data_IF_122487720828
#
_entry.id   IF_122487720828
#
_cell.length_a   1.000
_cell.length_b   1.000
_cell.length_c   1.000
_cell.angle_alpha   90.00
_cell.angle_beta   90.00
_cell.angle_gamma   90.00
#
_symmetry.space_group_name_H-M   'P 1'
#
loop_
_entity.id
_entity.type
_entity.pdbx_description
1 polymer ?
#
# COMPACT_ATOMS: atom_id res chain seq x y z
N UNK A 1 -4.83 -40.64 -52.64
CA UNK A 1 -3.66 -39.92 -52.20
C UNK A 1 -4.16 -38.72 -51.70
N UNK A 2 -4.42 -38.61 -50.11
CA UNK A 2 -4.92 -37.42 -49.70
C UNK A 2 -4.24 -37.06 -48.54
N UNK A 3 -3.77 -36.22 -48.66
CA UNK A 3 -2.52 -35.68 -47.68
C UNK A 3 -3.38 -34.60 -46.37
N UNK A 4 -3.55 -35.16 -45.17
CA UNK A 4 -4.39 -34.48 -44.45
C UNK A 4 -3.45 -32.90 -43.92
N UNK A 5 -3.59 -32.32 -44.02
CA UNK A 5 -2.88 -30.39 -43.73
C UNK A 5 -3.22 -30.12 -42.62
N UNK A 6 -2.54 -30.57 -41.31
CA UNK A 6 -2.43 -30.40 -40.42
C UNK A 6 -2.32 -28.51 -39.53
N UNK A 7 -3.41 -27.89 -39.60
CA UNK A 7 -2.99 -26.63 -39.20
C UNK A 7 -2.41 -26.38 -37.63
N UNK A 8 -1.52 -25.82 -37.29
CA UNK A 8 -0.81 -26.02 -36.08
C UNK A 8 -1.51 -23.93 -35.80
N UNK A 9 -2.50 -24.29 -34.64
CA UNK A 9 -2.61 -22.70 -33.64
C UNK A 9 -1.68 -22.31 -33.23
N UNK A 10 -1.05 -21.14 -33.64
CA UNK A 10 -0.02 -20.76 -32.47
C UNK A 10 -0.57 -20.04 -31.73
N UNK A 11 -0.78 -20.35 -30.51
CA UNK A 11 -1.45 -19.77 -29.23
C UNK A 11 0.00 -18.99 -28.81
N UNK A 12 -1.03 -17.15 -29.16
CA UNK A 12 0.28 -16.22 -28.64
C UNK A 12 -0.03 -15.91 -27.53
N UNK A 13 1.01 -16.28 -26.81
CA UNK A 13 1.55 -16.24 -25.21
C UNK A 13 1.76 -14.53 -25.31
N UNK A 14 0.31 -13.80 -24.83
CA UNK A 14 0.16 -12.40 -23.92
C UNK A 14 1.42 -12.20 -23.15
N UNK A 15 2.14 -11.47 -23.20
CA UNK A 15 3.41 -10.74 -21.93
C UNK A 15 2.61 -10.94 -21.25
N UNK A 16 3.33 -11.52 -19.95
CA UNK A 16 3.09 -11.26 -18.57
C UNK A 16 2.71 -9.91 -18.11
N UNK A 17 2.12 -8.54 -17.45
CA UNK A 17 2.40 -7.93 -16.86
C UNK A 17 3.69 -7.50 -16.49
N UNK A 18 4.17 -6.71 -16.81
CA UNK A 18 5.58 -6.59 -15.93
C UNK A 18 5.41 -5.34 -14.96
N UNK A 19 5.35 -6.37 -13.63
CA UNK A 19 5.09 -5.17 -12.52
C UNK A 19 6.18 -4.30 -11.91
N UNK A 20 6.19 -3.07 -11.42
CA UNK A 20 7.63 -2.68 -10.84
C UNK A 20 7.18 -1.91 -9.26
N UNK A 21 7.60 -1.47 -8.85
CA UNK A 21 8.11 -0.12 -7.69
C UNK A 21 7.16 0.91 -8.12
N UNK A 22 6.03 1.48 -7.81
CA UNK A 22 6.06 3.03 -8.15
C UNK A 22 6.81 3.77 -8.24
N UNK A 23 7.66 4.05 -7.31
CA UNK A 23 9.07 4.63 -7.62
C UNK A 23 10.05 4.77 -8.36
N UNK A 24 9.66 3.48 -9.26
CA UNK A 24 10.59 3.29 -10.65
C UNK A 24 10.06 3.40 -11.65
N UNK A 25 8.39 3.81 -11.67
CA UNK A 25 7.93 4.16 -12.36
C UNK A 25 7.56 5.52 -12.81
N UNK A 26 7.70 6.11 -14.30
CA UNK A 26 7.60 5.16 -15.20
C UNK A 26 9.00 4.29 -15.88
N UNK A 27 10.49 5.24 -15.16
CA UNK A 27 11.45 4.31 -15.71
C UNK A 27 12.26 4.27 -13.88
N UNK A 28 13.31 3.62 -13.67
CA UNK A 28 13.75 3.55 -12.01
C UNK A 28 14.24 4.95 -11.70
N UNK A 29 13.76 5.51 -10.59
CA UNK A 29 14.12 6.29 -9.56
C UNK A 29 12.53 7.39 -9.83
N UNK A 30 12.47 7.46 -11.43
CA UNK A 30 11.48 8.45 -11.55
C UNK A 30 10.39 8.74 -10.82
N UNK A 31 10.06 7.99 -10.33
CA UNK A 31 8.65 7.83 -9.31
C UNK A 31 9.17 8.43 -7.83
N UNK A 32 10.51 8.23 -7.65
CA UNK A 32 10.35 8.37 -6.01
C UNK A 32 10.36 9.32 -5.24
N UNK A 33 10.44 10.66 -5.70
CA UNK A 33 10.04 11.77 -5.17
C UNK A 33 8.50 12.35 -4.94
N UNK A 34 7.90 11.71 -6.42
CA UNK A 34 6.13 12.16 -6.34
C UNK A 34 5.65 11.11 -5.59
N UNK A 35 6.01 9.58 -5.18
CA UNK A 35 5.77 8.13 -4.14
C UNK A 35 5.91 8.93 -3.09
N UNK A 36 7.78 9.60 -2.44
CA UNK A 36 7.99 9.80 -1.23
C UNK A 36 7.05 10.82 -0.73
N UNK A 37 6.51 11.90 -1.84
CA UNK A 37 5.63 12.78 -1.42
C UNK A 37 4.15 12.46 -0.50
N UNK A 38 3.96 11.89 -1.23
CA UNK A 38 2.60 10.71 -0.92
C UNK A 38 3.20 10.44 0.72
N UNK A 39 3.62 9.72 0.48
CA UNK A 39 4.01 8.36 1.54
C UNK A 39 4.29 9.22 2.94
N UNK A 40 5.08 10.42 2.72
CA UNK A 40 4.90 10.85 3.80
C UNK A 40 3.41 11.49 4.27
N UNK A 41 3.03 12.11 3.75
CA UNK A 41 1.52 13.15 3.36
C UNK A 41 0.27 11.66 4.30
N UNK A 42 0.59 10.37 3.87
CA UNK A 42 -0.04 9.48 4.80
C UNK A 42 0.41 9.21 5.89
N UNK A 43 2.46 9.41 6.05
CA UNK A 43 2.53 8.82 7.42
C UNK A 43 2.14 10.36 8.64
N UNK A 44 1.95 11.28 7.93
CA UNK A 44 1.58 12.27 8.65
C UNK A 44 0.13 12.34 9.30
N UNK A 45 -0.70 12.24 8.26
CA UNK A 45 -2.00 11.93 8.29
C UNK A 45 -2.19 10.49 9.86
N UNK A 46 -1.39 9.28 9.33
CA UNK A 46 -1.39 8.77 10.38
C UNK A 46 -0.87 8.72 11.60
N UNK A 47 0.19 9.41 12.12
CA UNK A 47 0.93 10.39 13.15
C UNK A 47 0.36 11.01 13.64
N UNK A 48 -0.63 11.60 13.17
CA UNK A 48 -1.29 13.07 13.73
C UNK A 48 -2.86 12.21 14.41
N UNK A 49 -3.06 11.29 13.84
CA UNK A 49 -4.36 10.20 14.63
C UNK A 49 -4.34 9.44 15.36
N UNK A 50 -2.99 8.82 16.00
CA UNK A 50 -2.56 7.83 16.37
C UNK A 50 -2.64 7.48 17.90
N UNK A 51 -2.51 8.40 18.29
CA UNK A 51 -2.77 8.63 19.79
C UNK A 51 -4.24 8.29 20.20
N UNK A 52 -4.84 8.97 19.67
CA UNK A 52 -6.42 9.23 20.20
C UNK A 52 -7.28 7.99 18.71
N UNK A 53 -6.63 7.18 18.39
CA UNK A 53 -6.85 5.81 17.46
C UNK A 53 -6.19 4.58 17.50
N UNK A 54 -5.79 4.59 17.02
CA UNK A 54 -5.15 3.21 16.51
C UNK A 54 -3.84 2.68 17.46
N UNK A 55 -3.09 3.43 18.19
CA UNK A 55 -2.45 3.55 19.45
C UNK A 55 -2.84 3.48 20.71
N UNK A 56 -4.04 3.32 21.18
CA UNK A 56 -4.82 3.23 22.07
C UNK A 56 -5.12 1.68 22.93
N UNK A 57 -4.42 0.63 21.71
CA UNK A 57 -4.43 -0.94 21.71
C UNK A 57 -3.17 -1.37 22.56
N UNK A 58 -3.37 -2.49 22.13
CA UNK A 58 -2.47 -3.15 22.88
C UNK A 58 -0.51 -3.16 22.61
N UNK A 59 -0.69 -2.16 21.79
CA UNK A 59 0.38 -1.83 21.38
C UNK A 59 0.40 0.05 21.16
N UNK A 60 0.64 0.91 22.30
CA UNK A 60 0.49 2.18 22.47
C UNK A 60 1.83 2.91 21.52
N UNK A 61 2.44 2.16 20.49
CA UNK A 61 3.97 3.00 20.24
C UNK A 61 3.71 2.75 18.54
N UNK A 62 2.48 2.46 17.94
CA UNK A 62 2.57 1.67 16.42
C UNK A 62 3.83 3.03 16.04
N UNK A 63 4.08 2.39 14.64
CA UNK A 63 4.93 3.34 13.46
C UNK A 63 4.60 2.86 12.26
N UNK A 64 4.25 3.96 11.00
CA UNK A 64 4.28 3.25 9.92
C UNK A 64 5.75 3.28 9.54
N UNK A 65 5.88 2.01 8.60
CA UNK A 65 7.12 1.63 8.18
C UNK A 65 7.28 2.31 6.58
N UNK A 66 7.22 1.31 5.63
CA UNK A 66 7.06 0.95 4.23
C UNK A 66 5.88 0.96 3.48
N UNK A 67 5.71 1.71 2.65
CA UNK A 67 4.38 1.91 1.97
C UNK A 67 5.07 1.13 0.38
N UNK A 68 4.43 0.56 -0.53
CA UNK A 68 5.35 -0.24 -1.97
C UNK A 68 3.59 -0.58 -2.45
N UNK A 69 3.84 0.20 -3.60
CA UNK A 69 2.85 -0.06 -4.59
C UNK A 69 3.31 -0.34 -5.94
N UNK A 70 2.62 -1.62 -6.11
CA UNK A 70 3.14 -2.18 -7.26
C UNK A 70 2.03 -2.09 -9.07
N UNK A 71 3.07 -1.04 -9.73
CA UNK A 71 2.28 -0.70 -11.35
C UNK A 71 2.68 -1.39 -12.04
N UNK A 72 1.83 -2.00 -12.97
CA UNK A 72 2.14 -2.41 -14.72
C UNK A 72 2.81 -1.20 -15.51
N UNK A 73 4.15 -1.81 -15.41
CA UNK A 73 5.34 -1.17 -16.04
C UNK A 73 4.40 -0.16 -17.77
N UNK A 74 3.84 -0.67 -18.32
CA UNK A 74 3.53 0.35 -19.71
C UNK A 74 2.25 1.14 -19.60
N UNK A 75 1.80 1.09 -18.27
CA UNK A 75 0.75 1.63 -18.01
C UNK A 75 0.45 2.28 -16.88
N UNK A 76 1.04 2.02 -16.07
CA UNK A 76 1.38 3.09 -14.59
C UNK A 76 -0.07 2.68 -14.05
N UNK A 77 -1.58 1.35 -14.37
CA UNK A 77 -2.05 0.94 -13.56
C UNK A 77 -1.43 0.41 -12.13
N UNK A 78 -2.09 0.98 -11.14
CA UNK A 78 -1.80 0.26 -9.76
C UNK A 78 -2.63 -1.18 -9.55
N UNK A 79 -1.63 -1.96 -9.30
CA UNK A 79 -2.21 -3.62 -9.49
C UNK A 79 -2.55 -3.74 -7.66
N UNK A 80 -1.88 -3.53 -6.97
CA UNK A 80 -2.17 -3.22 -5.36
C UNK A 80 -1.15 -2.45 -4.70
N UNK A 81 -1.53 -1.95 -3.59
CA UNK A 81 -1.12 -1.25 -2.41
C UNK A 81 -0.82 -1.83 -1.03
N UNK A 82 0.53 -2.14 -0.25
CA UNK A 82 0.68 -2.22 0.64
C UNK A 82 1.25 -1.27 1.34
N UNK A 83 0.88 -0.96 2.89
CA UNK A 83 2.10 -0.59 4.28
C UNK A 83 1.92 -1.44 5.15
N UNK A 84 2.99 -1.43 5.75
CA UNK A 84 3.54 -2.05 6.68
C UNK A 84 3.54 -1.20 7.92
N UNK A 85 3.32 -1.66 8.89
CA UNK A 85 3.58 -0.91 10.26
C UNK A 85 4.21 -2.02 11.17
N UNK A 86 4.86 -1.35 12.49
CA UNK A 86 5.61 -2.29 13.47
C UNK A 86 5.31 -1.40 14.79
N UNK A 87 4.90 -2.21 16.12
CA UNK A 87 4.05 -1.84 17.35
C UNK A 87 4.99 -2.77 18.55
N UNK A 88 5.25 -2.46 19.23
CA UNK A 88 5.58 -3.29 20.54
C UNK A 88 5.28 -2.54 22.10
N UNK A 89 5.21 -3.48 23.20
CA UNK A 89 5.38 -2.81 24.50
C UNK A 89 6.53 -3.31 25.56
N UNK A 90 6.82 -2.32 25.49
CA UNK A 90 8.27 -3.21 26.79
C UNK A 90 7.48 -2.73 27.95
N UNK A 91 8.01 -3.89 29.32
CA UNK A 91 7.91 -3.73 30.66
C UNK A 91 9.10 -3.96 31.28
N UNK A 92 8.70 -3.69 32.71
CA UNK A 92 9.71 -3.81 33.60
C UNK A 92 8.93 -4.88 34.71
N UNK A 93 9.86 -6.20 35.18
CA UNK A 93 8.65 -6.36 36.25
C UNK A 93 9.50 -6.60 37.47
N UNK A 94 9.11 -6.13 38.57
CA UNK A 94 9.68 -5.66 39.78
C UNK A 94 10.51 -7.14 40.59
N UNK A 95 10.58 -8.25 40.16
CA UNK A 95 11.15 -9.40 40.00
C UNK A 95 12.23 -9.44 38.88
N UNK A 96 12.19 -9.39 37.76
CA UNK A 96 13.24 -9.52 36.78
C UNK A 96 13.90 -8.28 36.66
N UNK A 97 15.25 -8.23 36.93
CA UNK A 97 16.35 -6.95 36.42
C UNK A 97 16.42 -6.71 35.13
N UNK A 98 15.82 -7.55 34.57
CA UNK A 98 15.89 -7.05 32.85
C UNK A 98 14.39 -6.45 31.81
N UNK A 99 14.41 -5.84 31.42
CA UNK A 99 13.49 -5.60 30.62
C UNK A 99 13.00 -6.27 29.82
N UNK A 100 11.33 -6.62 29.41
CA UNK A 100 10.76 -7.36 28.22
C UNK A 100 9.90 -6.72 27.85
N UNK A 101 9.76 -7.16 26.35
CA UNK A 101 8.89 -6.76 24.88
C UNK A 101 8.43 -7.33 24.53
N UNK A 102 7.32 -7.19 24.07
CA UNK A 102 6.24 -7.94 23.11
C UNK A 102 6.04 -6.82 21.60
N UNK A 103 6.66 -7.55 20.77
CA UNK A 103 6.54 -6.77 19.08
C UNK A 103 5.61 -7.72 18.36
N UNK A 104 4.98 -6.52 17.16
CA UNK A 104 4.30 -7.23 16.10
C UNK A 104 4.38 -6.67 14.92
N UNK A 105 4.25 -7.01 13.71
CA UNK A 105 4.10 -6.17 13.02
C UNK A 105 2.62 -6.48 11.67
N UNK A 106 2.29 -5.84 10.91
CA UNK A 106 1.17 -5.40 10.05
C UNK A 106 1.01 -5.58 8.94
N UNK A 107 0.98 -5.88 7.65
CA UNK A 107 0.84 -5.65 6.61
C UNK A 107 -0.70 -5.29 5.60
N UNK A 108 -1.11 -4.22 6.07
CA UNK A 108 -2.17 -3.29 5.71
C UNK A 108 -2.38 -3.20 3.94
N UNK A 109 -3.12 -3.99 3.53
CA UNK A 109 -3.80 -3.66 2.09
C UNK A 109 -4.54 -2.21 1.54
N UNK A 110 -4.44 -1.16 0.99
CA UNK A 110 -4.91 -0.07 0.69
C UNK A 110 -6.05 -0.54 -0.27
N UNK A 111 -7.08 -0.29 -0.12
CA UNK A 111 -8.06 -0.49 -0.89
C UNK A 111 -8.32 0.44 -2.33
N UNK A 112 -7.07 0.62 -3.12
CA UNK A 112 -7.16 1.20 -4.31
C UNK A 112 -7.46 0.18 -5.35
N UNK A 113 -8.95 0.50 -5.87
CA UNK A 113 -8.92 -0.49 -6.85
C UNK A 113 -7.94 -0.75 -8.17
N UNK A 114 -7.79 -2.21 -8.07
CA UNK A 114 -6.86 -2.44 -9.31
C UNK A 114 -6.96 -2.15 -11.10
N UNK A 115 -6.77 -1.20 -11.06
CA UNK A 115 -6.19 -0.23 -12.71
C UNK A 115 -6.72 1.05 -12.61
N UNK A 116 -5.84 1.63 -11.33
CA UNK A 116 -6.68 3.00 -10.82
C UNK A 116 -4.56 3.81 -11.53
N UNK A 117 -5.23 4.73 -12.41
CA UNK A 117 -3.49 5.31 -12.68
C UNK A 117 -2.93 5.60 -11.46
N UNK A 118 -1.57 5.23 -10.94
CA UNK A 118 -0.34 5.53 -10.29
C UNK A 118 -0.36 7.44 -10.43
N UNK A 119 -0.75 8.08 -11.49
CA UNK A 119 -0.51 9.22 -11.99
C UNK A 119 -1.79 10.17 -10.97
N UNK A 120 -2.73 9.32 -10.91
CA UNK A 120 -4.11 9.81 -10.28
C UNK A 120 -4.43 10.11 -8.87
N UNK A 121 -3.19 8.58 -8.07
CA UNK A 121 -3.07 8.07 -7.03
C UNK A 121 -2.01 9.14 -6.30
N UNK A 122 -1.21 9.54 -6.84
CA UNK A 122 -0.01 10.35 -6.47
C UNK A 122 -0.58 11.69 -5.84
N UNK A 123 -0.77 12.71 -6.62
CA UNK A 123 -1.43 14.38 -6.22
C UNK A 123 -2.61 13.85 -5.54
N UNK A 124 -3.72 12.82 -5.29
CA UNK A 124 -4.78 12.65 -4.50
C UNK A 124 -4.05 12.45 -3.37
N UNK A 125 -3.19 11.85 -2.88
CA UNK A 125 -2.94 11.03 -1.68
C UNK A 125 -1.71 12.03 -1.12
N UNK A 126 -0.91 12.90 -2.06
CA UNK A 126 -0.03 14.05 -1.27
C UNK A 126 -0.31 15.24 -0.53
N UNK A 127 -1.58 15.48 -0.19
CA UNK A 127 -2.07 16.66 0.06
C UNK A 127 -2.42 16.59 1.92
N UNK A 128 -2.72 17.62 2.42
CA UNK A 128 -2.86 17.69 3.77
C UNK A 128 -4.27 16.42 3.41
N UNK A 129 -4.73 15.74 4.84
CA UNK A 129 -5.98 14.45 4.87
C UNK A 129 -5.38 13.62 4.01
N UNK A 130 -4.38 13.53 3.72
CA UNK A 130 -4.48 12.18 2.59
C UNK A 130 -4.99 10.76 2.72
N UNK A 131 -4.87 10.58 4.21
CA UNK A 131 -5.22 9.42 5.67
C UNK A 131 -7.13 9.24 4.74
N UNK A 132 -7.21 10.44 5.06
CA UNK A 132 -9.13 10.38 5.21
C UNK A 132 -9.49 10.47 4.07
N UNK A 133 -8.83 10.95 2.77
CA UNK A 133 -8.77 11.21 1.30
C UNK A 133 -9.80 9.84 0.70
N UNK A 134 -10.98 9.82 0.05
CA UNK A 134 -11.65 8.79 -0.68
C UNK A 134 -10.57 8.34 -1.51
N UNK A 135 -10.80 6.96 -1.79
CA UNK A 135 -9.77 6.47 -3.59
C UNK A 135 -10.74 6.41 -4.46
N UNK A 136 -9.73 6.47 -5.65
CA UNK A 136 -11.57 6.22 -6.89
C UNK A 136 -11.85 4.77 -6.24
N UNK A 137 -13.23 4.57 -6.85
CA UNK A 137 -13.63 3.30 -6.85
C UNK A 137 -14.85 3.92 -8.09
N UNK A 138 -15.71 2.67 -7.73
CA UNK A 138 -16.74 3.18 -8.74
C UNK A 138 -18.15 3.46 -8.01
N UNK A 139 -18.20 3.51 -6.94
CA UNK A 139 -19.46 3.96 -6.32
C UNK A 139 -18.95 5.31 -5.87
N UNK A 140 -19.02 6.57 -6.10
CA UNK A 140 -18.75 8.21 -5.40
C UNK A 140 -18.79 8.12 -3.95
N UNK A 141 -19.84 8.06 -3.50
CA UNK A 141 -20.39 7.47 -2.00
C UNK A 141 -20.01 6.92 -1.11
N UNK A 142 -19.67 5.75 -1.63
CA UNK A 142 -19.17 4.59 -0.71
C UNK A 142 -17.28 4.15 -0.82
N UNK A 143 -16.87 5.03 -1.77
CA UNK A 143 -15.04 5.13 -1.70
C UNK A 143 -14.31 5.45 -0.08
N UNK A 144 -13.74 3.81 0.13
CA UNK A 144 -13.16 3.42 1.04
C UNK A 144 -11.80 4.69 1.19
N UNK A 145 -11.46 4.94 1.97
CA UNK A 145 -9.97 6.06 2.21
C UNK A 145 -8.90 5.39 2.89
N UNK A 146 -7.72 5.31 3.19
CA UNK A 146 -6.67 4.99 3.96
C UNK A 146 -7.27 4.27 5.12
N UNK A 147 -7.23 5.30 6.23
CA UNK A 147 -8.45 5.47 7.43
C UNK A 147 -8.92 4.04 7.75
N UNK A 148 -9.69 3.72 6.71
CA UNK A 148 -10.69 2.69 6.66
C UNK A 148 -10.39 1.24 6.57
N UNK A 149 -9.09 1.24 5.84
CA UNK A 149 -7.88 0.04 6.05
C UNK A 149 -7.07 0.33 6.73
N UNK A 150 -6.91 0.94 7.61
CA UNK A 150 -6.25 0.98 8.98
C UNK A 150 -6.65 0.66 9.81
N UNK A 151 -8.47 1.12 9.66
CA UNK A 151 -9.21 0.34 11.17
C UNK A 151 -9.14 -1.06 11.28
N UNK A 152 -9.67 -1.41 9.36
CA UNK A 152 -9.49 -3.21 10.01
C UNK A 152 -8.18 -3.90 9.96
N UNK A 153 -7.43 -3.17 9.85
CA UNK A 153 -5.78 -4.15 10.18
C UNK A 153 -5.31 -4.22 10.98
N UNK A 154 -5.19 -3.13 11.89
CA UNK A 154 -4.12 -2.54 12.92
C UNK A 154 -5.11 -3.14 14.10
#
# INVERSE_FOLDING_TARGET
>A
MTGLLLLLLVAGSMPADIHVDARDHPRPGEGEAAFAAMERALVRGFDDICGDTFCEGDYGNLRALQLRCAVTRNTGAVAECLWSFAGSYAWVNERDALPSVDSRTWACRLPVVPGTRLSVLLPLLSGPGALDTALPCSDPITCPSTYDALTDCL
#
